data_IF_923934194879
#
_entry.id   IF_923934194879
#
_cell.length_a   1.000
_cell.length_b   1.000
_cell.length_c   1.000
_cell.angle_alpha   90.00
_cell.angle_beta   90.00
_cell.angle_gamma   90.00
#
_symmetry.space_group_name_H-M   'P 1'
#
loop_
_entity.id
_entity.type
_entity.pdbx_description
1 polymer ?
#
# COMPACT_ATOMS: atom_id res chain seq x y z
N UNK A 1 -28.69 -43.07 -9.46
CA UNK A 1 -26.94 -42.90 -9.10
C UNK A 1 -25.94 -42.66 -9.63
N UNK A 2 -25.88 -41.76 -10.27
CA UNK A 2 -24.50 -41.44 -11.26
C UNK A 2 -23.96 -40.10 -10.86
N UNK A 3 -22.59 -40.38 -10.18
CA UNK A 3 -21.93 -38.73 -9.18
C UNK A 3 -21.18 -38.47 -10.76
N UNK A 4 -21.68 -37.45 -10.98
CA UNK A 4 -20.51 -36.62 -12.14
C UNK A 4 -19.85 -35.64 -11.47
N UNK A 5 -18.38 -35.92 -10.94
CA UNK A 5 -17.11 -35.14 -10.33
C UNK A 5 -17.42 -34.08 -11.84
N UNK A 6 -17.28 -32.98 -11.14
CA UNK A 6 -17.00 -31.38 -12.02
C UNK A 6 -15.73 -31.13 -11.23
N UNK A 7 -14.70 -31.59 -12.73
CA UNK A 7 -13.08 -30.93 -12.77
C UNK A 7 -13.40 -29.45 -12.88
N UNK A 8 -13.06 -28.90 -12.24
CA UNK A 8 -12.93 -27.24 -12.63
C UNK A 8 -11.44 -27.37 -12.95
N UNK A 9 -11.04 -27.00 -14.36
CA UNK A 9 -10.10 -26.80 -14.58
C UNK A 9 -9.98 -25.66 -15.32
N UNK A 10 -9.00 -24.33 -14.63
CA UNK A 10 -8.57 -23.49 -15.75
C UNK A 10 -9.70 -22.19 -15.54
N UNK A 11 -10.31 -21.78 -14.45
CA UNK A 11 -11.22 -20.35 -14.76
C UNK A 11 -10.99 -19.42 -13.29
N UNK A 12 -9.95 -19.89 -12.79
CA UNK A 12 -9.80 -19.05 -11.41
C UNK A 12 -9.52 -17.32 -11.03
N UNK A 13 -8.71 -17.03 -12.04
CA UNK A 13 -8.27 -15.85 -12.19
C UNK A 13 -9.36 -14.55 -12.31
N UNK A 14 -10.25 -14.99 -13.33
CA UNK A 14 -11.27 -13.42 -13.73
C UNK A 14 -12.57 -13.74 -12.43
N UNK A 15 -13.01 -14.77 -12.13
CA UNK A 15 -13.49 -14.33 -10.37
C UNK A 15 -13.14 -13.55 -9.99
N UNK A 16 -11.88 -13.99 -8.94
CA UNK A 16 -11.03 -13.34 -7.98
C UNK A 16 -11.19 -11.72 -8.46
N UNK A 17 -10.59 -11.37 -9.61
CA UNK A 17 -10.70 -9.78 -9.96
C UNK A 17 -12.12 -9.56 -9.53
N UNK A 18 -13.12 -10.02 -10.32
CA UNK A 18 -14.20 -9.13 -10.05
C UNK A 18 -14.85 -9.40 -9.05
N UNK A 19 -14.71 -10.02 -7.95
CA UNK A 19 -15.20 -10.21 -6.38
C UNK A 19 -14.22 -8.71 -5.83
N UNK A 20 -12.88 -8.56 -6.40
CA UNK A 20 -12.22 -7.47 -5.53
C UNK A 20 -12.66 -6.28 -6.30
N UNK A 21 -12.72 -5.75 -7.65
CA UNK A 21 -13.71 -4.85 -7.91
C UNK A 21 -14.69 -4.90 -7.38
N UNK A 22 -15.70 -5.50 -6.63
CA UNK A 22 -16.74 -5.34 -5.89
C UNK A 22 -16.87 -4.49 -4.70
N UNK A 23 -15.81 -5.63 -4.19
CA UNK A 23 -15.19 -5.08 -2.77
C UNK A 23 -14.90 -3.34 -2.79
N UNK A 24 -13.67 -3.65 -3.87
CA UNK A 24 -13.38 -1.70 -3.66
C UNK A 24 -14.47 -0.76 -3.59
N UNK A 25 -15.48 -1.49 -4.82
CA UNK A 25 -16.91 0.31 -4.74
C UNK A 25 -17.51 -0.09 -3.82
N UNK A 26 -17.49 -1.16 -2.95
CA UNK A 26 -18.43 -1.10 -2.07
C UNK A 26 -17.60 -0.36 -0.43
N UNK A 27 -16.39 -0.82 -0.62
CA UNK A 27 -15.17 0.13 0.23
C UNK A 27 -15.34 1.78 0.11
N UNK A 28 -15.69 2.11 -1.25
CA UNK A 28 -15.60 4.06 -1.38
C UNK A 28 -17.12 4.49 -0.67
N UNK A 29 -18.36 3.93 -0.58
CA UNK A 29 -19.45 4.16 -0.23
C UNK A 29 -20.00 3.84 1.27
N UNK A 30 -19.02 3.69 2.05
CA UNK A 30 -19.62 2.93 3.57
C UNK A 30 -18.49 3.65 4.61
N UNK A 31 -19.71 4.68 5.48
CA UNK A 31 -18.88 5.11 6.65
C UNK A 31 -18.13 4.58 7.46
N UNK A 32 -17.24 4.07 7.89
CA UNK A 32 -16.15 3.42 8.63
C UNK A 32 -16.88 2.58 9.89
N UNK A 33 -18.16 3.32 10.15
CA UNK A 33 -18.86 2.36 12.00
C UNK A 33 -19.55 1.21 11.13
N UNK A 34 -19.90 1.19 9.93
CA UNK A 34 -20.34 -0.25 9.36
C UNK A 34 -19.58 -1.49 8.47
N UNK A 35 -18.45 -1.37 9.11
CA UNK A 35 -18.01 -2.02 8.36
C UNK A 35 -17.57 -3.93 9.15
N UNK A 36 -18.23 -3.45 10.02
CA UNK A 36 -18.47 -5.06 11.11
C UNK A 36 -19.29 -5.75 10.55
N UNK A 37 -20.55 -5.17 9.38
CA UNK A 37 -21.68 -5.65 9.54
C UNK A 37 -21.63 -6.10 7.45
N UNK A 38 -20.46 -5.96 6.92
CA UNK A 38 -20.70 -6.24 5.61
C UNK A 38 -19.26 -7.32 5.20
N UNK A 39 -18.48 -7.07 6.48
CA UNK A 39 -17.47 -8.16 6.40
C UNK A 39 -17.57 -9.66 6.64
N UNK A 40 -19.03 -9.76 6.43
CA UNK A 40 -19.25 -12.03 6.50
C UNK A 40 -18.16 -12.40 5.32
N UNK A 41 -17.06 -12.88 5.45
CA UNK A 41 -16.03 -12.99 4.56
C UNK A 41 -15.94 -14.98 4.35
N UNK A 42 -17.41 -15.47 5.64
CA UNK A 42 -17.48 -16.92 5.37
C UNK A 42 -17.76 -16.94 3.91
N UNK A 43 -18.22 -16.47 3.22
CA UNK A 43 -18.98 -16.60 1.69
C UNK A 43 -17.28 -16.82 1.08
N UNK A 44 -16.26 -16.30 1.19
CA UNK A 44 -15.55 -16.19 0.18
C UNK A 44 -14.48 -17.21 0.85
N UNK A 45 -14.76 -18.20 1.99
CA UNK A 45 -13.76 -19.39 2.58
C UNK A 45 -12.44 -18.16 3.06
N UNK A 46 -11.79 -17.62 3.52
CA UNK A 46 -10.98 -17.14 4.02
C UNK A 46 -11.29 -16.65 5.54
N UNK A 47 -9.80 -16.76 6.36
CA UNK A 47 -10.16 -16.89 7.66
C UNK A 47 -10.35 -15.18 8.11
N UNK A 48 -10.20 -14.51 8.84
CA UNK A 48 -9.60 -13.63 9.42
C UNK A 48 -8.36 -13.33 9.85
N UNK A 49 -7.86 -14.07 9.69
CA UNK A 49 -6.23 -14.61 9.54
C UNK A 49 -5.87 -14.04 7.97
N UNK A 50 -6.17 -14.41 7.24
CA UNK A 50 -5.95 -14.63 5.85
C UNK A 50 -6.22 -13.27 4.94
N UNK A 51 -7.92 -12.36 5.65
CA UNK A 51 -7.66 -11.11 5.11
C UNK A 51 -6.93 -10.63 5.83
N UNK A 52 -6.71 -10.44 7.49
CA UNK A 52 -5.28 -9.45 7.69
C UNK A 52 -3.87 -9.83 7.48
N UNK A 53 -3.79 -10.93 6.65
CA UNK A 53 -2.52 -10.89 6.37
C UNK A 53 -2.78 -10.24 4.85
N UNK A 54 -3.46 -10.47 4.04
CA UNK A 54 -3.75 -10.23 2.73
C UNK A 54 -3.91 -8.41 2.55
N UNK A 55 -4.45 -7.94 4.16
CA UNK A 55 -4.43 -6.43 4.10
C UNK A 55 -3.24 -5.98 4.18
N UNK A 56 -2.62 -6.53 5.20
CA UNK A 56 -1.28 -6.52 5.68
C UNK A 56 -0.11 -6.59 4.56
N UNK A 57 -0.07 -7.22 3.19
CA UNK A 57 0.61 -7.39 2.52
C UNK A 57 0.52 -6.60 1.04
N UNK A 58 -0.39 -5.65 1.38
CA UNK A 58 -0.84 -4.63 0.41
C UNK A 58 0.28 -3.31 0.70
N UNK A 59 0.70 -2.79 -0.47
CA UNK A 59 1.52 -1.48 0.23
C UNK A 59 0.72 -0.42 0.24
N UNK A 60 0.87 0.36 1.36
CA UNK A 60 0.88 1.73 1.42
C UNK A 60 0.97 2.55 0.40
N UNK A 61 -0.03 3.06 -0.01
CA UNK A 61 0.45 4.27 -1.04
C UNK A 61 -0.20 5.50 -0.71
N UNK A 62 0.64 6.76 -1.26
CA UNK A 62 0.52 8.17 -1.09
C UNK A 62 0.96 8.88 -1.80
N UNK A 63 0.35 10.23 -2.09
CA UNK A 63 0.75 11.04 -3.25
C UNK A 63 1.40 12.27 -2.13
N UNK A 64 3.10 12.51 -2.71
CA UNK A 64 3.36 13.66 -2.07
C UNK A 64 4.66 14.20 -3.23
N UNK A 65 4.32 15.49 -3.01
CA UNK A 65 5.62 16.52 -3.63
C UNK A 65 6.81 16.96 -3.35
N UNK A 66 7.73 16.47 -4.26
CA UNK A 66 9.26 16.31 -4.06
C UNK A 66 9.50 17.86 -3.51
N UNK A 67 10.51 17.65 -2.87
CA UNK A 67 11.27 19.03 -2.31
C UNK A 67 12.59 18.56 -1.93
N UNK A 68 13.53 19.87 -1.79
CA UNK A 68 15.04 19.71 -1.37
C UNK A 68 14.81 18.74 0.06
N UNK A 69 15.39 18.28 0.17
CA UNK A 69 15.41 17.25 1.42
C UNK A 69 17.53 17.85 2.13
N UNK A 70 18.27 17.76 1.21
CA UNK A 70 19.65 18.19 1.53
C UNK A 70 20.27 18.39 -0.19
N UNK A 71 21.44 19.06 -0.26
CA UNK A 71 21.97 19.79 -0.95
C UNK A 71 22.32 19.11 -2.07
N UNK A 72 21.69 17.61 -2.20
CA UNK A 72 22.12 16.46 -3.59
C UNK A 72 21.08 15.60 -3.48
N UNK A 73 19.99 16.02 -3.31
CA UNK A 73 19.04 14.55 -2.82
C UNK A 73 17.76 15.30 -2.37
N UNK A 74 16.69 14.87 -3.51
CA UNK A 74 15.45 15.30 -3.03
C UNK A 74 14.73 14.41 -2.70
N UNK A 75 13.52 14.69 -1.68
CA UNK A 75 12.69 13.78 -0.66
C UNK A 75 11.29 13.86 -0.80
N UNK A 76 10.86 14.02 0.07
CA UNK A 76 9.33 14.02 0.11
C UNK A 76 8.82 13.83 1.55
N UNK A 77 7.72 14.19 2.47
CA UNK A 77 6.96 13.80 3.36
C UNK A 77 6.07 13.42 3.34
N UNK A 78 5.51 12.94 4.56
CA UNK A 78 4.63 11.43 4.86
C UNK A 78 3.63 12.51 5.43
N UNK A 79 2.29 12.46 4.65
CA UNK A 79 1.57 13.17 4.94
C UNK A 79 0.97 12.27 6.68
N UNK A 80 0.72 13.41 7.44
CA UNK A 80 0.28 13.18 8.93
C UNK A 80 -0.64 12.33 8.84
N UNK A 81 -1.70 12.11 8.40
CA UNK A 81 -2.88 10.84 8.17
C UNK A 81 -2.16 9.38 8.20
N UNK A 82 -1.33 9.53 6.96
CA UNK A 82 -0.95 7.97 6.43
C UNK A 82 0.03 7.20 7.58
N UNK A 83 1.11 8.64 8.20
CA UNK A 83 1.79 8.33 9.56
C UNK A 83 1.00 7.47 10.65
N UNK A 84 0.02 8.35 10.58
CA UNK A 84 -1.53 7.87 11.90
C UNK A 84 -2.58 6.46 11.99
N UNK A 85 -2.49 6.44 10.80
CA UNK A 85 -3.51 5.19 10.07
C UNK A 85 -2.78 4.07 9.93
N UNK A 86 -1.64 4.32 9.49
CA UNK A 86 -0.79 2.96 9.36
C UNK A 86 0.36 2.81 10.19
N UNK A 87 0.38 3.77 11.43
CA UNK A 87 1.23 3.19 12.52
C UNK A 87 2.97 3.65 11.92
N UNK A 88 2.87 4.36 10.52
CA UNK A 88 4.46 4.27 10.12
C UNK A 88 5.46 4.82 11.19
N UNK A 89 6.28 3.85 11.34
CA UNK A 89 7.74 4.39 12.15
C UNK A 89 8.85 4.95 12.24
N UNK A 90 9.87 5.44 12.10
CA UNK A 90 11.55 5.38 11.64
C UNK A 90 11.73 4.38 11.12
N UNK A 91 12.46 4.02 10.10
CA UNK A 91 12.84 2.63 9.88
C UNK A 91 13.21 3.04 7.87
N UNK A 92 13.39 1.47 7.47
CA UNK A 92 13.63 1.25 6.59
C UNK A 92 12.91 0.43 6.03
N UNK A 93 11.75 0.49 4.80
CA UNK A 93 10.98 -0.26 4.54
C UNK A 93 10.87 -0.41 2.75
N UNK A 94 10.60 -1.94 2.57
CA UNK A 94 11.05 -2.13 0.99
C UNK A 94 9.79 -1.41 0.10
N UNK A 95 9.77 -0.66 -0.49
CA UNK A 95 8.69 0.38 -1.30
C UNK A 95 9.12 0.69 -2.43
N UNK A 96 8.84 1.90 -2.84
CA UNK A 96 9.46 2.38 -4.15
C UNK A 96 8.69 3.74 -4.22
N UNK A 97 9.07 4.53 -5.55
CA UNK A 97 8.38 5.92 -6.00
C UNK A 97 7.88 5.60 -7.50
N UNK A 98 6.40 6.22 -7.90
CA UNK A 98 5.86 6.05 -9.29
C UNK A 98 5.71 7.72 -9.50
N UNK A 99 6.46 8.02 -10.42
CA UNK A 99 6.77 8.97 -11.17
C UNK A 99 5.58 9.42 -11.85
N UNK A 100 5.02 10.43 -12.13
CA UNK A 100 3.75 10.84 -13.19
C UNK A 100 4.13 10.45 -14.79
N UNK A 101 5.52 10.30 -15.04
CA UNK A 101 5.89 9.77 -16.25
C UNK A 101 6.00 8.48 -16.42
N UNK A 102 4.92 7.61 -15.25
CA UNK A 102 5.75 6.15 -15.43
C UNK A 102 6.97 5.55 -14.79
N UNK A 103 7.96 6.50 -15.04
CA UNK A 103 8.66 5.88 -13.99
C UNK A 103 8.31 5.52 -12.32
N UNK A 104 8.90 3.99 -12.74
CA UNK A 104 8.76 3.70 -11.20
C UNK A 104 10.01 2.94 -10.78
N UNK A 105 10.45 3.37 -9.59
CA UNK A 105 11.67 3.38 -9.14
C UNK A 105 11.74 2.27 -7.65
N UNK A 106 11.73 0.87 -7.94
CA UNK A 106 11.40 -0.11 -7.02
C UNK A 106 13.01 0.37 -5.42
N UNK A 107 12.94 0.63 -4.51
CA UNK A 107 13.99 0.96 -3.64
C UNK A 107 14.11 0.92 -2.23
N UNK A 108 14.59 0.65 -1.41
CA UNK A 108 14.84 0.95 0.09
C UNK A 108 14.43 1.87 0.65
N UNK A 109 13.34 2.46 0.93
CA UNK A 109 12.90 3.89 1.65
C UNK A 109 12.97 3.88 3.24
N UNK A 110 13.60 4.99 2.99
CA UNK A 110 14.43 4.94 4.48
C UNK A 110 13.75 6.14 4.99
N UNK A 111 12.63 5.95 6.17
CA UNK A 111 12.13 7.16 6.83
C UNK A 111 12.97 7.74 7.73
N UNK A 112 13.35 9.12 8.04
CA UNK A 112 13.42 9.75 9.50
C UNK A 112 12.15 10.60 10.00
N UNK A 113 12.51 11.20 11.05
CA UNK A 113 11.50 11.45 12.12
C UNK A 113 11.99 12.83 11.65
N UNK A 114 10.89 13.90 11.18
CA UNK A 114 10.53 15.31 10.95
C UNK A 114 9.33 16.43 11.50
N UNK A 115 9.83 16.43 12.86
CA UNK A 115 8.87 17.46 13.09
C UNK A 115 7.77 16.48 14.00
N UNK A 116 6.37 16.58 13.63
CA UNK A 116 5.45 15.83 13.69
C UNK A 116 4.87 14.63 13.17
N UNK A 117 5.69 14.55 11.79
CA UNK A 117 6.02 13.65 10.88
C UNK A 117 7.00 12.77 10.20
N UNK A 118 7.20 11.94 9.34
CA UNK A 118 8.19 11.42 8.58
C UNK A 118 8.68 12.27 7.46
N UNK A 119 9.77 11.62 6.69
CA UNK A 119 10.44 11.86 5.78
C UNK A 119 10.91 11.08 4.94
N UNK A 120 11.26 11.22 3.63
CA UNK A 120 11.73 9.77 2.99
C UNK A 120 12.92 10.96 1.98
N UNK A 121 14.11 10.00 1.73
CA UNK A 121 15.02 10.47 0.66
C UNK A 121 14.65 9.61 -0.54
N UNK A 122 14.70 10.47 -1.91
CA UNK A 122 15.19 10.04 -3.26
C UNK A 122 16.54 9.43 -2.75
N UNK A 123 16.57 8.56 -3.97
CA UNK A 123 18.02 7.85 -4.41
C UNK A 123 18.51 9.16 -5.47
N UNK A 124 19.64 9.49 -5.68
CA UNK A 124 20.84 10.75 -5.87
C UNK A 124 20.03 10.48 -7.58
N UNK A 125 19.71 11.81 -8.07
CA UNK A 125 19.42 11.83 -9.24
C UNK A 125 18.45 11.15 -9.86
N UNK A 126 17.25 11.00 -9.12
CA UNK A 126 16.06 10.51 -9.30
C UNK A 126 14.72 11.90 -9.29
N UNK A 127 14.11 11.84 -9.95
CA UNK A 127 12.75 12.79 -9.71
C UNK A 127 13.18 14.57 -10.45
N UNK A 128 11.93 15.62 -9.87
CA UNK A 128 12.66 16.84 -10.07
C UNK A 128 11.79 17.61 -9.09
N UNK A 129 12.65 18.14 -8.54
CA UNK A 129 11.62 19.09 -7.38
C UNK A 129 10.36 19.66 -8.07
N UNK A 130 8.99 20.08 -7.37
CA UNK A 130 7.66 20.28 -7.18
C UNK A 130 6.80 19.27 -7.86
N UNK A 131 7.56 18.27 -8.25
CA UNK A 131 6.37 17.22 -9.21
C UNK A 131 5.73 16.01 -7.69
N UNK A 132 4.54 15.82 -8.68
CA UNK A 132 3.84 15.02 -7.84
C UNK A 132 4.45 13.69 -7.71
N UNK A 133 4.60 12.69 -7.22
CA UNK A 133 4.61 11.39 -6.71
C UNK A 133 3.72 10.51 -5.97
N UNK A 134 3.66 9.24 -6.26
CA UNK A 134 3.38 8.43 -5.86
C UNK A 134 4.52 7.26 -5.14
N UNK A 135 4.02 7.48 -3.41
CA UNK A 135 5.12 6.53 -2.73
C UNK A 135 4.22 5.50 -2.13
N UNK A 136 5.30 4.42 -2.30
CA UNK A 136 4.26 3.49 -1.88
C UNK A 136 5.58 2.28 -1.05
N UNK A 137 4.83 1.84 0.46
CA UNK A 137 5.55 1.06 1.27
C UNK A 137 5.24 -0.23 1.47
N UNK A 138 5.64 -1.44 1.58
CA UNK A 138 4.93 -2.61 2.25
C UNK A 138 5.73 -2.50 3.78
N UNK A 139 4.31 -2.30 4.47
CA UNK A 139 4.31 -2.43 6.22
C UNK A 139 5.26 -3.00 7.06
N UNK A 140 4.91 -4.33 7.00
CA UNK A 140 5.79 -5.43 7.07
C UNK A 140 6.94 -5.76 6.88
N UNK A 141 7.65 -5.07 6.10
CA UNK A 141 8.90 -5.10 5.92
C UNK A 141 10.02 -4.12 6.59
N UNK A 142 9.09 -3.40 7.67
CA UNK A 142 9.80 -2.54 8.70
C UNK A 142 10.86 -2.79 9.43
N UNK A 143 12.24 -2.02 8.95
CA UNK A 143 13.57 -2.44 10.06
C UNK A 143 14.43 -1.23 10.59
N UNK A 144 14.45 -1.52 11.58
CA UNK A 144 14.84 -0.16 12.49
C UNK A 144 16.30 0.43 12.33
N UNK A 145 16.50 1.48 11.67
CA UNK A 145 17.39 1.79 11.41
C UNK A 145 18.39 2.37 12.00
N UNK A 146 19.87 2.21 12.75
CA UNK A 146 20.45 2.37 13.48
C UNK A 146 21.19 4.74 13.15
#
# INVERSE_FOLDING_TARGET
MVSREIRFAGGGSLVLISLLLILIIALESVPAADLGAILDFSSIGLSLRETCSFVMAMPIRFLSRLSKFDKSRLGFYVPRYVKQFYDLKPGSYKGGISMEHGEVTSCSIQFSKYRKTLRGKLPAGKGEEGVLCEIWVYRDTWKPTK
#
